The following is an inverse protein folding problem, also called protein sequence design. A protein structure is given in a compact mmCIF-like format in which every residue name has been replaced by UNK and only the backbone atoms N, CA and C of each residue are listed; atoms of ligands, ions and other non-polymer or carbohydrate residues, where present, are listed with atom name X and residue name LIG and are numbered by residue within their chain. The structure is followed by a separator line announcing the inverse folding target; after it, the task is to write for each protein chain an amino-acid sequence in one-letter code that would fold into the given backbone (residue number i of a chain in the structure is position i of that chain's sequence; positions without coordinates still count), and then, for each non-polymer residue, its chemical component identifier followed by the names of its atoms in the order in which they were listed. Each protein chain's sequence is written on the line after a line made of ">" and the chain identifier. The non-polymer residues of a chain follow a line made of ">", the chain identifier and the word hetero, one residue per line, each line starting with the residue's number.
data_IF_948681954529
#
_entry.id   IF_948681954529
#
_cell.length_a   1.000
_cell.length_b   1.000
_cell.length_c   1.000
_cell.angle_alpha   90.00
_cell.angle_beta   90.00
_cell.angle_gamma   90.00
#
_symmetry.space_group_name_H-M   'P 1'
#
loop_
_entity.id
_entity.type
_entity.pdbx_description
1 polymer ?
#
# COMPACT_ATOMS: atom_id res chain seq x y z
N UNK A 1 9.00 9.36 -3.78
CA UNK A 1 10.05 8.50 -4.08
C UNK A 1 10.16 7.14 -3.36
N UNK A 2 10.16 5.93 -3.98
CA UNK A 2 9.70 4.82 -3.19
C UNK A 2 11.22 4.09 -2.41
N UNK A 3 10.69 3.70 -0.90
CA UNK A 3 11.79 3.37 -0.14
C UNK A 3 12.64 2.30 -0.60
N UNK A 4 13.66 2.73 -0.67
CA UNK A 4 15.05 1.78 -1.22
C UNK A 4 14.93 0.88 -0.35
N UNK A 5 14.84 -0.41 -0.33
CA UNK A 5 15.05 -1.51 0.61
C UNK A 5 16.22 -1.07 1.52
N UNK A 6 16.21 -1.34 2.73
CA UNK A 6 17.83 -1.63 3.51
C UNK A 6 18.72 -2.55 2.77
N UNK A 7 18.17 -3.73 2.32
CA UNK A 7 18.97 -4.56 1.70
C UNK A 7 19.87 -3.80 0.59
N UNK A 8 19.48 -3.31 -0.65
CA UNK A 8 19.53 -2.50 -1.62
C UNK A 8 20.36 -1.86 -1.44
N UNK A 9 20.66 -0.80 0.06
CA UNK A 9 21.41 0.15 0.11
C UNK A 9 22.67 -0.48 0.79
N UNK A 10 22.54 -1.49 1.51
CA UNK A 10 23.96 -2.27 2.03
C UNK A 10 24.44 -2.83 0.70
N UNK A 11 24.01 -3.83 -0.35
CA UNK A 11 24.37 -4.32 -1.10
C UNK A 11 25.02 -3.31 -2.11
N UNK A 12 24.96 -1.77 -2.40
CA UNK A 12 25.81 -1.12 -2.70
C UNK A 12 26.70 -0.25 -2.47
N UNK A 13 26.27 -0.27 -0.76
CA UNK A 13 27.70 0.04 -0.06
C UNK A 13 28.33 -0.89 -0.33
N UNK A 14 28.29 -2.13 -0.66
CA UNK A 14 29.62 -3.49 -0.54
C UNK A 14 29.70 -2.99 -2.01
N UNK A 15 29.07 -3.13 -3.17
CA UNK A 15 29.69 -2.60 -4.24
C UNK A 15 30.43 -1.65 -4.47
N UNK A 16 30.39 -0.19 -4.10
CA UNK A 16 31.13 0.92 -4.01
C UNK A 16 32.48 0.47 -3.04
N UNK A 17 32.35 0.07 -1.85
CA UNK A 17 33.58 -0.84 -1.15
C UNK A 17 34.74 -1.88 -1.89
N UNK A 18 33.91 -2.70 -2.98
CA UNK A 18 34.82 -3.47 -3.85
C UNK A 18 35.19 -2.48 -4.89
N UNK A 19 34.59 -1.80 -5.42
CA UNK A 19 35.18 -0.89 -6.50
C UNK A 19 36.34 0.16 -5.98
N UNK A 20 36.42 0.69 -4.86
CA UNK A 20 37.04 1.28 -3.64
C UNK A 20 38.78 0.48 -3.64
N UNK A 21 38.06 -0.49 -3.03
CA UNK A 21 39.64 -1.41 -3.21
C UNK A 21 40.72 -1.91 -4.33
N UNK A 22 39.23 -1.56 -5.21
CA UNK A 22 40.28 -1.86 -6.78
C UNK A 22 40.64 -1.13 -7.51
N UNK A 23 40.50 0.29 -6.88
CA UNK A 23 41.21 1.54 -7.09
C UNK A 23 40.04 2.44 -8.18
N UNK A 24 39.20 2.36 -8.41
CA UNK A 24 37.77 3.19 -8.83
C UNK A 24 37.66 4.74 -8.08
N UNK A 25 37.84 4.97 -9.06
CA UNK A 25 37.71 6.83 -8.63
C UNK A 25 36.13 7.19 -8.73
N UNK A 26 35.76 6.70 -9.68
CA UNK A 26 34.05 7.21 -10.26
C UNK A 26 33.23 6.19 -10.99
N UNK A 27 32.31 6.17 -10.79
CA UNK A 27 31.44 5.08 -11.85
C UNK A 27 30.02 5.77 -12.11
N UNK A 28 29.85 5.34 -13.35
CA UNK A 28 28.71 5.40 -13.84
C UNK A 28 27.12 5.16 -13.03
N UNK A 29 26.38 5.76 -12.84
CA UNK A 29 25.38 5.12 -12.42
C UNK A 29 24.72 4.12 -12.77
N UNK A 30 24.40 4.30 -14.13
CA UNK A 30 23.60 3.32 -15.12
C UNK A 30 24.43 1.83 -14.75
N UNK A 31 25.72 2.07 -15.23
CA UNK A 31 26.40 0.64 -14.50
C UNK A 31 26.40 -0.39 -13.06
N UNK A 32 26.23 0.67 -12.08
CA UNK A 32 26.04 0.52 -10.67
C UNK A 32 25.05 -0.41 -10.30
N UNK A 33 23.80 0.08 -11.04
CA UNK A 33 22.28 -0.37 -11.32
C UNK A 33 22.33 -1.88 -11.63
N UNK A 34 23.03 -2.11 -12.92
CA UNK A 34 23.35 -2.87 -13.60
C UNK A 34 23.88 -4.39 -12.30
N UNK A 35 25.37 -3.66 -11.96
CA UNK A 35 25.85 -4.64 -11.49
C UNK A 35 25.10 -4.48 -10.07
N UNK A 36 24.22 -3.76 -9.53
CA UNK A 36 23.56 -4.03 -8.16
C UNK A 36 22.82 -5.28 -8.48
N UNK A 37 22.47 -4.94 -9.51
CA UNK A 37 21.27 -6.44 -10.07
C UNK A 37 21.73 -7.67 -10.35
N UNK A 38 22.83 -7.68 -10.87
CA UNK A 38 23.35 -8.96 -11.29
C UNK A 38 24.15 -9.41 -9.92
N UNK A 39 24.37 -8.29 -8.60
CA UNK A 39 24.88 -9.01 -7.60
C UNK A 39 24.00 -9.36 -6.77
N UNK A 40 23.05 -9.33 -6.69
CA UNK A 40 21.83 -9.75 -6.00
C UNK A 40 21.46 -11.10 -6.72
N UNK A 41 21.27 -11.29 -8.15
CA UNK A 41 20.97 -12.16 -8.94
C UNK A 41 21.90 -13.09 -8.26
N UNK A 42 23.05 -12.84 -8.64
CA UNK A 42 24.19 -14.48 -8.28
C UNK A 42 23.90 -14.62 -7.01
N UNK A 43 23.85 -13.77 -5.62
CA UNK A 43 23.75 -14.40 -4.66
C UNK A 43 22.65 -15.37 -4.75
N UNK A 44 21.46 -14.55 -5.27
CA UNK A 44 20.33 -15.96 -5.04
C UNK A 44 20.46 -16.55 -5.95
N UNK A 45 21.21 -17.03 -6.99
CA UNK A 45 21.88 -18.20 -7.93
C UNK A 45 22.65 -19.20 -6.88
N UNK A 46 23.54 -18.50 -6.05
CA UNK A 46 24.26 -19.20 -5.15
C UNK A 46 22.97 -20.04 -3.61
N UNK A 47 22.82 -18.84 -3.50
CA UNK A 47 21.36 -20.04 -2.06
C UNK A 47 20.49 -20.68 -2.86
N UNK A 48 19.80 -20.64 -3.82
CA UNK A 48 19.39 -21.68 -4.72
C UNK A 48 20.01 -23.24 -4.76
N UNK A 49 21.47 -22.94 -5.27
CA UNK A 49 22.16 -24.32 -5.63
C UNK A 49 22.56 -24.54 -4.61
N UNK A 50 22.82 -24.50 -3.29
CA UNK A 50 23.44 -24.68 -2.18
C UNK A 50 22.61 -25.52 -1.12
N UNK A 51 21.22 -24.58 -1.09
CA UNK A 51 19.64 -25.44 -0.86
C UNK A 51 19.60 -26.97 -1.68
N UNK A 52 19.71 -26.71 -3.26
CA UNK A 52 19.61 -27.58 -3.85
C UNK A 52 20.45 -28.74 -3.48
N UNK A 53 21.38 -28.56 -3.08
CA UNK A 53 22.59 -29.48 -2.55
C UNK A 53 22.12 -30.24 -1.67
N UNK A 54 21.99 -29.61 -0.60
CA UNK A 54 21.66 -30.26 0.77
C UNK A 54 19.92 -30.67 1.03
N UNK A 55 18.65 -30.76 0.23
CA UNK A 55 17.95 -31.27 -0.36
C UNK A 55 18.04 -32.29 -0.94
N UNK A 56 19.00 -32.60 -1.89
CA UNK A 56 18.81 -33.72 -2.82
C UNK A 56 19.96 -35.34 -1.82
N UNK A 57 20.84 -34.27 -0.32
CA UNK A 57 21.19 -35.16 0.72
C UNK A 57 19.20 -34.78 1.95
N UNK A 58 18.24 -34.87 1.77
CA UNK A 58 17.20 -34.73 2.23
C UNK A 58 17.31 -34.14 3.46
N UNK A 59 18.42 -33.09 3.92
CA UNK A 59 18.87 -32.30 4.53
C UNK A 59 18.19 -30.85 4.36
N UNK A 60 17.38 -29.76 5.30
CA UNK A 60 17.01 -28.19 4.94
C UNK A 60 18.06 -27.65 5.47
N UNK A 61 19.41 -27.89 6.16
CA UNK A 61 20.14 -27.00 6.67
C UNK A 61 21.33 -27.16 6.09
N UNK A 62 21.82 -26.52 5.07
CA UNK A 62 23.35 -25.90 4.09
C UNK A 62 24.40 -26.27 5.47
N UNK A 63 24.80 -26.96 4.79
CA UNK A 63 26.21 -27.65 5.26
C UNK A 63 27.69 -27.22 4.64
N UNK A 64 28.63 -26.96 4.86
CA UNK A 64 29.92 -26.29 4.87
C UNK A 64 30.45 -26.97 3.31
N UNK A 65 29.77 -28.20 3.16
CA UNK A 65 30.39 -28.84 1.85
C UNK A 65 29.36 -28.41 0.57
N UNK A 66 27.71 -28.28 1.02
CA UNK A 66 27.12 -28.05 0.35
C UNK A 66 27.52 -26.83 -0.23
N UNK A 67 28.52 -25.88 -0.01
CA UNK A 67 29.29 -24.49 -0.40
C UNK A 67 30.27 -25.19 -0.94
N UNK A 68 30.66 -26.25 -0.11
CA UNK A 68 32.29 -26.62 -1.28
C UNK A 68 31.82 -27.21 -2.50
N UNK A 69 30.70 -27.78 -2.51
CA UNK A 69 29.96 -28.31 -4.14
C UNK A 69 29.81 -27.24 -5.23
N UNK A 70 29.35 -26.34 -4.22
CA UNK A 70 28.68 -25.13 -5.04
C UNK A 70 29.30 -24.26 -5.22
N UNK A 71 30.59 -24.12 -4.71
CA UNK A 71 31.75 -23.00 -5.20
C UNK A 71 32.19 -24.20 -6.46
N UNK A 72 32.78 -25.12 -6.19
CA UNK A 72 33.31 -25.91 -7.90
C UNK A 72 31.88 -25.66 -8.50
N UNK A 73 30.89 -25.97 -8.55
CA UNK A 73 30.06 -25.96 -9.71
C UNK A 73 29.93 -24.57 -10.23
N UNK A 74 30.28 -23.52 -9.47
CA UNK A 74 30.22 -22.19 -10.33
C UNK A 74 31.97 -21.74 -10.53
N UNK A 75 32.39 -22.68 -10.37
CA UNK A 75 33.85 -22.19 -10.99
C UNK A 75 34.72 -21.60 -10.32
N UNK A 76 34.41 -21.50 -8.90
CA UNK A 76 35.07 -20.61 -7.81
C UNK A 76 36.41 -21.27 -7.48
N UNK A 77 37.97 -21.12 -7.31
CA UNK A 77 38.90 -21.81 -7.02
C UNK A 77 39.01 -21.14 -5.57
N UNK A 78 39.10 -22.05 -4.20
CA UNK A 78 38.92 -22.07 -2.92
C UNK A 78 39.92 -20.54 -2.72
N UNK A 79 41.61 -21.26 -3.16
CA UNK A 79 42.77 -20.50 -2.96
C UNK A 79 42.65 -19.46 -3.25
N UNK A 80 41.80 -18.85 -4.57
CA UNK A 80 41.69 -17.46 -4.99
C UNK A 80 40.35 -16.57 -4.04
N UNK A 81 39.74 -17.52 -2.89
CA UNK A 81 39.31 -16.54 -2.27
C UNK A 81 39.75 -16.23 -1.31
N UNK A 82 40.46 -17.43 -0.81
CA UNK A 82 41.33 -17.06 0.59
C UNK A 82 42.55 -15.57 0.59
N UNK A 83 42.73 -15.50 -0.79
CA UNK A 83 43.75 -14.71 -0.95
C UNK A 83 42.84 -13.23 -1.56
N UNK A 84 41.46 -13.27 -2.02
CA UNK A 84 40.57 -12.24 -1.67
C UNK A 84 40.30 -11.61 -0.18
N UNK A 85 39.99 -12.75 0.77
CA UNK A 85 39.94 -12.62 2.02
C UNK A 85 40.93 -11.87 2.58
N UNK A 86 42.48 -12.36 2.44
CA UNK A 86 43.67 -11.44 2.75
C UNK A 86 43.54 -10.46 2.58
N UNK A 87 43.17 -9.79 0.99
CA UNK A 87 43.11 -8.48 0.65
C UNK A 87 42.41 -7.31 1.00
N UNK A 88 41.10 -8.29 1.41
CA UNK A 88 40.11 -7.56 2.01
C UNK A 88 40.29 -7.41 3.68
N UNK A 89 39.90 -8.12 4.04
CA UNK A 89 39.98 -8.65 6.05
C UNK A 89 41.35 -8.19 6.52
N UNK A 90 42.17 -8.13 5.85
CA UNK A 90 44.10 -7.89 6.07
C UNK A 90 43.62 -6.55 6.94
N UNK A 91 42.84 -5.14 6.20
CA UNK A 91 42.04 -4.09 7.30
C UNK A 91 41.70 -3.81 8.19
N UNK A 92 40.23 -4.89 8.46
CA UNK A 92 39.40 -5.07 9.16
C UNK A 92 39.69 -6.35 10.47
N UNK A 93 40.57 -7.25 9.95
CA UNK A 93 40.34 -8.38 11.01
C UNK A 93 41.03 -8.11 12.51
N UNK A 94 42.05 -7.45 12.46
CA UNK A 94 42.97 -6.59 13.78
C UNK A 94 41.64 -6.30 14.49
N UNK A 95 40.08 -5.51 14.23
CA UNK A 95 39.33 -5.05 14.63
C UNK A 95 38.45 -6.44 15.20
N UNK A 96 37.79 -7.21 14.64
CA UNK A 96 37.34 -8.49 15.21
C UNK A 96 38.30 -9.09 16.26
N UNK A 97 39.38 -9.25 15.92
CA UNK A 97 40.29 -10.13 17.01
C UNK A 97 39.72 -9.66 18.37
N UNK A 98 39.85 -8.25 18.42
CA UNK A 98 39.44 -7.68 19.99
C UNK A 98 37.90 -7.60 20.29
N UNK A 99 36.52 -7.53 19.78
CA UNK A 99 36.00 -7.66 19.51
C UNK A 99 35.41 -9.03 20.45
N UNK A 100 35.85 -10.06 19.35
CA UNK A 100 35.35 -11.39 19.78
C UNK A 100 35.86 -12.04 21.66
N UNK A 101 37.05 -11.10 21.94
CA UNK A 101 37.45 -11.33 23.64
C UNK A 101 36.68 -10.20 24.53
N UNK A 102 35.88 -9.48 23.92
CA UNK A 102 35.54 -8.80 24.50
C UNK A 102 33.78 -9.17 24.81
N UNK A 103 33.14 -9.70 23.91
CA UNK A 103 31.98 -10.81 23.46
C UNK A 103 31.91 -11.90 24.88
N UNK A 104 33.06 -12.76 24.76
CA UNK A 104 33.50 -13.87 25.49
C UNK A 104 32.97 -13.61 26.97
N UNK A 105 33.18 -12.23 27.29
CA UNK A 105 33.12 -11.74 28.67
C UNK A 105 31.89 -11.31 28.73
N UNK A 106 30.69 -11.08 28.05
CA UNK A 106 29.27 -10.24 28.14
C UNK A 106 28.70 -12.11 27.84
N UNK A 107 28.84 -13.12 27.42
CA UNK A 107 27.80 -14.23 27.32
C UNK A 107 27.57 -15.10 28.72
N UNK A 108 28.67 -14.71 30.08
CA UNK A 108 27.87 -15.14 31.45
C UNK A 108 27.44 -14.34 32.18
N UNK A 109 26.55 -13.52 31.55
CA UNK A 109 25.57 -12.43 32.31
C UNK A 109 24.50 -11.74 31.34
N UNK A 110 23.14 -12.79 31.47
CA UNK A 110 22.02 -12.06 31.00
C UNK A 110 21.41 -13.10 30.07
N UNK A 111 20.62 -13.89 30.00
CA UNK A 111 19.86 -15.26 29.18
C UNK A 111 18.56 -14.43 28.72
N UNK A 112 18.20 -13.18 29.65
CA UNK A 112 16.57 -13.46 29.58
C UNK A 112 15.58 -11.81 28.49
N UNK A 113 16.78 -10.97 27.76
CA UNK A 113 16.26 -9.96 27.51
C UNK A 113 15.94 -9.73 25.82
N UNK A 114 16.33 -10.74 25.47
CA UNK A 114 16.24 -10.94 23.33
C UNK A 114 14.34 -10.83 23.11
N UNK A 115 13.92 -11.59 23.60
CA UNK A 115 12.34 -11.64 23.34
C UNK A 115 11.34 -10.97 23.47
N UNK A 116 11.85 -9.30 23.96
CA UNK A 116 10.62 -8.35 23.66
C UNK A 116 11.02 -7.56 22.40
N UNK A 117 11.43 -7.89 21.37
CA UNK A 117 11.41 -6.61 19.92
C UNK A 117 10.61 -7.54 19.25
N UNK A 118 9.69 -8.12 19.22
CA UNK A 118 8.94 -9.01 18.56
C UNK A 118 7.59 -8.71 19.14
N UNK A 119 7.41 -8.41 19.83
CA UNK A 119 6.06 -7.90 20.64
C UNK A 119 5.59 -6.93 20.25
N UNK A 120 6.07 -5.19 19.80
CA UNK A 120 5.62 -4.52 19.01
C UNK A 120 4.57 -4.21 17.62
N UNK A 121 4.15 -4.84 17.31
CA UNK A 121 3.43 -5.17 16.42
C UNK A 121 1.83 -5.71 17.01
N UNK A 122 1.58 -6.41 18.34
CA UNK A 122 0.32 -6.45 19.03
C UNK A 122 0.37 -5.05 20.23
N UNK A 123 1.30 -4.90 20.58
CA UNK A 123 0.98 -3.56 21.68
C UNK A 123 0.43 -2.32 20.45
N UNK A 124 -0.16 -2.33 19.67
CA UNK A 124 -0.67 -0.92 19.63
C UNK A 124 -1.66 -0.76 21.10
N UNK A 125 -1.19 -0.50 22.03
CA UNK A 125 -1.97 0.48 23.83
C UNK A 125 -2.80 -0.47 23.95
N UNK A 126 -3.16 -1.17 24.39
CA UNK A 126 -4.39 -1.37 25.64
C UNK A 126 -4.51 -0.37 26.28
N UNK A 127 -3.99 0.71 26.17
CA UNK A 127 -4.26 2.17 27.09
C UNK A 127 -4.85 2.76 25.58
N UNK A 128 -4.74 3.01 24.42
CA UNK A 128 -5.42 3.76 23.36
C UNK A 128 -6.45 3.01 23.62
N UNK A 129 -6.80 1.24 23.51
CA UNK A 129 -7.96 0.56 23.20
C UNK A 129 -8.99 1.27 24.17
N UNK A 130 -8.42 1.17 25.56
CA UNK A 130 -9.35 1.16 26.80
C UNK A 130 -10.08 2.69 26.59
N UNK A 131 -8.77 3.66 25.85
CA UNK A 131 -9.31 5.28 25.95
C UNK A 131 -10.39 5.67 24.85
N UNK A 132 -10.58 4.47 23.49
CA UNK A 132 -11.60 4.33 23.17
C UNK A 132 -12.82 3.85 22.98
N UNK A 133 -12.60 2.48 23.82
CA UNK A 133 -13.98 1.79 23.77
C UNK A 133 -14.15 1.75 25.23
N UNK A 134 -13.59 2.32 26.38
CA UNK A 134 -13.64 2.27 27.25
C UNK A 134 -13.64 1.20 28.36
N UNK A 135 -13.33 1.23 29.31
CA UNK A 135 -12.78 -0.52 30.14
C UNK A 135 -13.63 -1.32 30.24
N UNK A 136 -15.24 -1.36 29.90
CA UNK A 136 -16.01 -2.76 29.61
C UNK A 136 -16.23 -3.41 28.49
N UNK A 137 -15.50 -2.75 27.46
CA UNK A 137 -15.46 -3.18 26.03
C UNK A 137 -13.83 -3.64 25.63
N UNK A 138 -12.95 -3.58 26.58
CA UNK A 138 -11.25 -3.92 26.12
C UNK A 138 -10.97 -5.66 26.95
N UNK A 139 -12.36 -6.31 27.31
CA UNK A 139 -12.51 -7.55 27.91
C UNK A 139 -11.03 -8.14 28.52
N UNK A 140 -10.23 -6.86 29.17
CA UNK A 140 -9.29 -7.42 30.26
C UNK A 140 -10.12 -7.48 32.00
N UNK A 141 -11.56 -7.11 32.13
CA UNK A 141 -11.94 -8.11 32.84
C UNK A 141 -12.87 -9.06 32.76
N UNK A 142 -12.74 -9.67 31.96
CA UNK A 142 -13.19 -11.08 31.58
C UNK A 142 -12.46 -12.08 32.16
N UNK A 143 -13.06 -13.30 33.13
CA UNK A 143 -12.06 -14.21 33.69
C UNK A 143 -11.73 -14.94 32.61
N UNK A 144 -10.19 -15.15 32.50
CA UNK A 144 -9.81 -16.18 31.89
C UNK A 144 -9.97 -17.17 32.77
N UNK A 145 -10.07 -18.55 31.78
CA UNK A 145 -10.18 -19.75 32.22
C UNK A 145 -8.74 -20.60 32.92
N UNK A 146 -8.73 -21.13 33.77
CA UNK A 146 -8.01 -22.01 34.45
C UNK A 146 -6.12 -22.59 33.50
N UNK A 147 -7.29 -22.87 32.22
CA UNK A 147 -6.16 -23.70 31.05
C UNK A 147 -5.19 -22.49 30.40
N UNK A 148 -5.69 -21.24 30.67
CA UNK A 148 -4.91 -20.38 29.49
C UNK A 148 -3.76 -19.95 30.65
N UNK A 149 -2.57 -20.24 29.50
CA UNK A 149 -1.00 -20.43 29.89
C UNK A 149 -0.61 -18.77 29.99
N UNK A 150 -0.06 -17.85 31.11
CA UNK A 150 0.51 -16.46 31.19
C UNK A 150 1.11 -15.90 30.08
N UNK A 151 1.77 -16.65 29.21
CA UNK A 151 2.73 -16.17 28.36
C UNK A 151 1.98 -16.10 27.02
N UNK A 152 0.93 -16.40 26.89
CA UNK A 152 -0.25 -16.25 25.61
C UNK A 152 -0.82 -14.63 26.01
N UNK A 153 -1.36 -14.17 24.74
CA UNK A 153 -1.80 -12.98 24.61
C UNK A 153 -3.20 -13.09 25.22
N UNK A 154 -3.67 -11.75 25.49
CA UNK A 154 -4.90 -12.05 25.88
C UNK A 154 -6.13 -12.15 25.43
N UNK A 155 -7.24 -13.12 25.26
CA UNK A 155 -8.11 -13.27 24.63
C UNK A 155 -8.77 -12.24 23.86
N UNK A 156 -8.95 -11.93 23.26
CA UNK A 156 -10.16 -10.66 22.30
C UNK A 156 -11.23 -10.65 23.25
N UNK A 157 -12.21 -9.43 23.27
CA UNK A 157 -13.12 -9.40 24.37
C UNK A 157 -14.64 -10.28 23.80
N UNK A 158 -15.64 -10.53 24.45
CA UNK A 158 -16.29 -11.04 24.37
C UNK A 158 -17.37 -10.67 23.31
N UNK A 159 -17.75 -9.54 22.95
CA UNK A 159 -18.38 -9.24 21.87
C UNK A 159 -17.62 -9.56 20.40
N UNK A 160 -16.45 -9.73 20.12
CA UNK A 160 -15.65 -10.34 19.30
C UNK A 160 -16.32 -11.82 19.15
N UNK A 161 -16.61 -12.53 19.79
CA UNK A 161 -16.93 -14.07 19.37
C UNK A 161 -18.89 -14.25 19.48
N UNK A 162 -19.62 -12.80 20.39
CA UNK A 162 -21.00 -12.85 20.37
C UNK A 162 -21.38 -12.28 19.07
N UNK A 163 -22.35 -13.15 18.29
CA UNK A 163 -22.77 -12.03 17.28
C UNK A 163 -24.16 -12.17 17.98
N UNK A 164 -24.24 -10.41 18.04
CA UNK A 164 -25.90 -10.45 18.72
C UNK A 164 -26.70 -9.68 17.49
N UNK A 165 -27.77 -10.87 17.12
CA UNK A 165 -29.02 -10.29 16.45
C UNK A 165 -29.16 -9.07 16.05
N UNK A 166 -29.20 -8.13 15.41
CA UNK A 166 -29.58 -7.11 15.08
C UNK A 166 -30.99 -7.25 15.12
N UNK A 167 -31.77 -7.52 15.85
CA UNK A 167 -33.70 -7.23 15.13
C UNK A 167 -33.75 -5.78 14.90
N UNK A 168 -33.74 -5.67 13.67
CA UNK A 168 -34.67 -4.45 13.47
C UNK A 168 -36.07 -4.32 14.00
N UNK A 169 -35.96 -3.23 14.54
CA UNK A 169 -37.47 -2.59 15.44
C UNK A 169 -38.31 -2.79 14.20
N UNK A 170 -39.64 -3.74 14.22
CA UNK A 170 -40.32 -3.80 12.96
C UNK A 170 -41.44 -2.70 13.66
N UNK A 171 -42.37 -2.27 13.34
CA UNK A 171 -43.24 -1.26 13.96
C UNK A 171 -44.60 -2.60 13.52
N UNK A 172 -44.95 -2.28 14.84
CA UNK A 172 -45.85 -3.32 14.75
C UNK A 172 -47.62 -2.98 14.47
N UNK A 173 -47.83 -1.65 14.72
CA UNK A 173 -49.18 -0.70 15.11
C UNK A 173 -49.67 -0.55 13.31
N UNK A 174 -50.62 -1.77 12.42
CA UNK A 174 -50.67 -1.11 11.19
C UNK A 174 -51.36 0.05 10.93
N UNK A 175 -52.07 0.88 11.55
CA UNK A 175 -52.33 1.76 11.14
C UNK A 175 -50.85 3.03 11.07
N UNK A 176 -50.17 2.83 11.89
CA UNK A 176 -48.80 3.55 11.67
C UNK A 176 -47.97 3.08 10.22
N UNK A 177 -48.02 1.93 10.13
CA UNK A 177 -47.63 1.18 8.87
C UNK A 177 -47.89 1.64 7.48
N UNK A 178 -49.30 2.09 7.56
CA UNK A 178 -50.66 2.58 6.47
C UNK A 178 -50.33 3.90 6.23
N UNK A 179 -49.92 4.77 7.52
CA UNK A 179 -49.74 6.14 7.49
C UNK A 179 -48.51 6.68 6.55
N UNK A 180 -47.35 5.48 7.02
CA UNK A 180 -45.81 5.62 6.44
C UNK A 180 -45.54 5.57 5.19
N UNK A 181 -46.76 4.20 4.98
CA UNK A 181 -46.68 4.12 3.36
C UNK A 181 -47.16 4.87 2.62
N UNK A 182 -48.40 5.73 2.94
CA UNK A 182 -49.09 7.04 2.64
C UNK A 182 -48.20 7.84 2.22
N UNK A 183 -47.59 7.81 3.39
CA UNK A 183 -46.34 9.07 3.40
C UNK A 183 -45.36 8.77 2.33
N UNK A 184 -45.06 7.81 2.45
CA UNK A 184 -43.56 7.93 1.08
C UNK A 184 -44.54 7.41 -0.24
N UNK A 185 -45.82 6.92 -0.18
CA UNK A 185 -46.64 6.81 -1.78
C UNK A 185 -46.23 8.64 -2.06
N UNK A 186 -46.87 9.26 -1.32
CA UNK A 186 -46.61 10.82 -1.72
C UNK A 186 -45.65 11.49 -2.39
N UNK A 187 -44.40 11.03 -1.55
CA UNK A 187 -43.18 11.66 -1.12
C UNK A 187 -42.54 11.37 -3.06
N UNK A 188 -43.42 10.10 -3.36
CA UNK A 188 -42.48 9.31 -4.55
C UNK A 188 -43.39 10.11 -5.72
N UNK A 189 -44.78 10.52 -5.67
CA UNK A 189 -45.81 10.96 -6.10
C UNK A 189 -45.14 12.50 -6.61
N UNK A 190 -45.16 12.98 -5.61
CA UNK A 190 -43.60 14.76 -5.82
C UNK A 190 -42.85 14.75 -6.54
N UNK A 191 -41.64 13.47 -6.44
CA UNK A 191 -40.71 13.75 -7.15
C UNK A 191 -40.99 13.55 -8.41
N UNK A 192 -42.15 12.55 -8.84
CA UNK A 192 -42.08 12.39 -10.12
C UNK A 192 -43.16 13.30 -10.37
N UNK A 193 -43.79 13.84 -10.09
CA UNK A 193 -44.21 15.37 -10.61
C UNK A 193 -43.26 16.55 -11.40
N UNK A 194 -42.30 16.57 -10.04
CA UNK A 194 -41.11 17.59 -10.22
C UNK A 194 -40.47 17.11 -11.85
N UNK A 195 -40.32 15.77 -11.81
CA UNK A 195 -39.52 15.06 -13.22
C UNK A 195 -40.43 15.55 -14.09
N UNK A 196 -41.64 15.40 -13.88
CA UNK A 196 -42.57 15.52 -15.46
C UNK A 196 -42.79 17.46 -15.39
N UNK A 197 -42.77 17.96 -14.56
CA UNK A 197 -42.38 19.64 -14.80
C UNK A 197 -41.06 19.93 -15.11
N UNK A 198 -40.11 19.32 -15.00
CA UNK A 198 -38.72 19.49 -15.43
C UNK A 198 -39.19 19.13 -17.00
N UNK A 199 -39.45 18.11 -17.45
CA UNK A 199 -39.17 17.26 -18.39
C UNK A 199 -40.59 18.42 -19.41
N UNK A 200 -41.46 18.40 -18.75
CA UNK A 200 -42.58 20.18 -19.59
C UNK A 200 -41.44 21.37 -19.84
N UNK A 201 -40.91 21.30 -18.63
CA UNK A 201 -40.01 22.85 -18.88
C UNK A 201 -39.05 22.25 -20.10
N UNK A 202 -38.65 21.66 -20.23
CA UNK A 202 -37.27 21.33 -20.78
C UNK A 202 -37.85 20.99 -22.61
N UNK A 203 -39.14 21.19 -22.53
CA UNK A 203 -40.09 20.89 -23.80
C UNK A 203 -40.36 21.77 -24.35
N UNK A 204 -40.76 23.13 -23.28
CA UNK A 204 -41.20 24.51 -23.55
C UNK A 204 -39.91 24.93 -24.35
N UNK A 205 -38.90 24.91 -23.89
CA UNK A 205 -37.71 25.43 -23.54
C UNK A 205 -36.94 25.05 -25.14
N UNK A 206 -36.92 23.99 -25.92
CA UNK A 206 -36.96 23.20 -27.20
C UNK A 206 -38.00 24.12 -28.32
N UNK A 207 -38.97 24.38 -27.67
CA UNK A 207 -40.01 25.03 -28.71
C UNK A 207 -39.48 26.66 -28.71
N UNK A 208 -39.25 27.14 -27.64
CA UNK A 208 -38.70 28.47 -27.27
C UNK A 208 -37.50 29.32 -28.10
N UNK A 209 -37.07 28.42 -28.76
CA UNK A 209 -35.56 28.01 -29.35
C UNK A 209 -36.04 28.94 -30.82
N UNK A 210 -36.78 30.38 -30.33
CA UNK A 210 -36.62 31.59 -31.05
C UNK A 210 -35.28 32.08 -31.41
N UNK A 211 -35.42 33.03 -32.53
CA UNK A 211 -33.57 33.11 -32.65
C UNK A 211 -32.79 33.82 -30.60
N UNK A 212 -32.17 33.72 -30.50
CA UNK A 212 -31.64 33.82 -29.43
C UNK A 212 -31.25 35.12 -29.03
N UNK A 213 -32.56 36.28 -28.67
CA UNK A 213 -32.01 37.75 -28.76
C UNK A 213 -30.43 37.58 -27.83
N UNK A 214 -29.92 38.20 -29.19
CA UNK A 214 -28.66 38.71 -29.17
C UNK A 214 -28.52 39.97 -28.06
N UNK A 215 -27.64 40.00 -26.84
CA UNK A 215 -27.63 41.16 -25.99
C UNK A 215 -26.76 41.83 -27.20
N UNK A 216 -27.44 43.22 -27.03
CA UNK A 216 -27.10 44.49 -27.87
C UNK A 216 -25.60 44.84 -27.41
N UNK A 217 -25.36 45.04 -25.98
CA UNK A 217 -24.31 45.13 -25.45
C UNK A 217 -23.23 44.49 -25.89
N UNK A 218 -23.06 43.28 -26.42
CA UNK A 218 -21.95 42.40 -26.58
C UNK A 218 -21.94 42.61 -27.87
N UNK A 219 -22.88 42.47 -29.07
CA UNK A 219 -22.60 42.73 -30.35
C UNK A 219 -21.80 44.51 -30.23
N UNK A 220 -22.30 45.40 -29.46
CA UNK A 220 -21.47 46.75 -29.69
C UNK A 220 -20.01 46.75 -29.05
N UNK A 221 -19.78 46.04 -27.93
CA UNK A 221 -18.14 45.53 -27.53
C UNK A 221 -17.73 44.70 -28.78
N UNK A 222 -18.13 43.56 -29.12
CA UNK A 222 -17.95 43.46 -30.95
C UNK A 222 -17.15 43.81 -31.45
N UNK A 223 -18.37 44.68 -32.16
CA UNK A 223 -17.36 45.91 -32.67
C UNK A 223 -16.51 46.58 -32.56
N UNK A 224 -16.58 47.30 -31.27
CA UNK A 224 -15.57 48.07 -30.73
C UNK A 224 -14.33 47.03 -30.94
N UNK A 225 -14.09 45.84 -30.43
CA UNK A 225 -12.82 45.03 -30.84
C UNK A 225 -12.40 44.65 -32.23
N UNK A 226 -13.10 44.96 -33.18
CA UNK A 226 -12.77 45.37 -34.69
C UNK A 226 -13.03 44.23 -35.11
N UNK A 227 -14.14 43.07 -35.19
CA UNK A 227 -14.41 42.42 -35.79
C UNK A 227 -15.53 42.38 -36.25
N UNK A 228 -15.83 42.08 -37.64
CA UNK A 228 -16.93 42.39 -38.43
C UNK A 228 -17.95 40.88 -38.55
N UNK A 229 -19.26 41.53 -39.19
CA UNK A 229 -20.21 40.98 -38.44
C UNK A 229 -20.81 39.82 -39.07
N UNK A 230 -20.12 39.49 -40.64
CA UNK A 230 -20.32 37.83 -40.91
C UNK A 230 -19.07 36.45 -40.19
N UNK A 231 -18.89 36.95 -39.06
CA UNK A 231 -17.92 36.15 -38.51
C UNK A 231 -18.65 35.71 -37.48
N UNK A 232 -20.04 35.83 -37.14
CA UNK A 232 -21.04 35.20 -36.32
C UNK A 232 -21.51 33.96 -36.62
N UNK A 233 -20.75 32.74 -36.21
CA UNK A 233 -21.47 31.68 -36.13
C UNK A 233 -21.34 31.41 -35.12
N UNK A 234 -23.02 30.85 -33.97
CA UNK A 234 -22.98 30.51 -33.06
C UNK A 234 -21.89 29.82 -32.39
N UNK A 235 -21.36 30.25 -30.92
CA UNK A 235 -20.03 29.89 -30.58
C UNK A 235 -21.11 28.46 -29.68
N UNK A 236 -21.04 27.15 -30.33
CA UNK A 236 -21.83 26.13 -29.55
C UNK A 236 -20.56 25.43 -28.68
N UNK A 237 -19.47 26.09 -28.30
CA UNK A 237 -18.50 25.06 -27.78
C UNK A 237 -18.86 25.46 -25.97
N UNK A 238 -19.42 26.54 -25.86
CA UNK A 238 -19.35 26.74 -24.50
C UNK A 238 -20.85 26.49 -23.84
N UNK A 239 -21.24 25.32 -24.03
CA UNK A 239 -22.77 24.87 -23.03
C UNK A 239 -21.77 23.83 -22.02
N UNK A 240 -22.14 23.82 -20.42
CA UNK A 240 -21.94 23.27 -19.56
C UNK A 240 -21.44 22.27 -19.62
N UNK A 241 -20.33 21.60 -19.20
CA UNK A 241 -19.29 20.31 -19.16
C UNK A 241 -20.24 19.25 -18.47
N UNK A 242 -21.07 19.71 -17.62
CA UNK A 242 -21.75 18.69 -17.00
C UNK A 242 -22.89 17.98 -17.92
N UNK A 243 -23.84 19.11 -18.76
CA UNK A 243 -24.47 18.38 -19.92
C UNK A 243 -24.16 17.55 -20.91
N UNK A 244 -23.35 17.77 -20.76
CA UNK A 244 -22.60 16.38 -22.07
C UNK A 244 -22.09 15.20 -21.96
N UNK A 245 -21.87 15.02 -20.76
CA UNK A 245 -21.54 14.02 -19.88
C UNK A 245 -22.31 13.01 -20.13
N UNK A 246 -24.10 12.84 -20.23
CA UNK A 246 -24.90 11.96 -20.35
C UNK A 246 -25.73 11.59 -21.28
N UNK A 247 -25.05 12.84 -22.32
CA UNK A 247 -25.62 12.71 -24.14
C UNK A 247 -24.63 11.86 -24.92
N UNK A 248 -23.44 11.37 -24.59
CA UNK A 248 -22.72 10.93 -25.14
C UNK A 248 -23.01 8.95 -25.20
N UNK A 249 -23.77 8.27 -23.67
CA UNK A 249 -24.12 7.38 -23.92
C UNK A 249 -25.10 6.56 -24.82
N UNK A 250 -26.13 7.70 -25.16
CA UNK A 250 -27.31 7.25 -25.93
C UNK A 250 -27.04 7.22 -27.38
N UNK A 251 -26.29 7.51 -27.78
CA UNK A 251 -25.78 7.23 -29.19
C UNK A 251 -25.00 6.30 -29.74
N UNK A 252 -25.00 5.47 -28.93
CA UNK A 252 -24.42 3.98 -29.16
C UNK A 252 -25.01 2.39 -28.93
N UNK A 253 -26.34 3.17 -29.24
CA UNK A 253 -27.58 1.82 -28.90
C UNK A 253 -28.55 2.04 -29.92
N UNK A 254 -28.34 2.56 -31.23
CA UNK A 254 -29.12 2.66 -32.34
C UNK A 254 -28.07 2.45 -33.60
#
# INVERSE_FOLDING_TARGET
>A
MGEESFERILGRRALVEILQSVGFSSAMKSSMMVLERSFVLYIMKILDRSLRFAFLQRRCKVSIYDIELMLFYEGINIESLEREMRRRIGRNYQLQKGIEKSLLKIADIESDESISKFSHFTNTSSELINKLLGPELTGINDKRPDYHLSHLPIFPPKHTYMSTPVYIQRMTCPHKIRELAAKQSRLAENALWKIIEIENNLNLNKIHQGPIKQDKLFIKVWKDMGYEEDACRPYEGLVNWETNRYTRQLRNVL
#
